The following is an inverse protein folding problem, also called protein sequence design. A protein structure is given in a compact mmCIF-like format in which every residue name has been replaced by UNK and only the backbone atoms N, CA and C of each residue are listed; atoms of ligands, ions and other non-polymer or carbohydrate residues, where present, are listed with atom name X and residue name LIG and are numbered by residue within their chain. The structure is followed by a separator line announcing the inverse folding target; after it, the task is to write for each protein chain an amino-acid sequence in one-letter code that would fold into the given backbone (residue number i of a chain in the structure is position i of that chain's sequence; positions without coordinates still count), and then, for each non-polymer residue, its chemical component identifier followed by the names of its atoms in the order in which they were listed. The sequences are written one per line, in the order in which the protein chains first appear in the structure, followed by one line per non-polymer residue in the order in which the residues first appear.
data_IF_669496499387
#
_entry.id   IF_669496499387
#
_cell.length_a   1.000
_cell.length_b   1.000
_cell.length_c   1.000
_cell.angle_alpha   90.00
_cell.angle_beta   90.00
_cell.angle_gamma   90.00
#
_symmetry.space_group_name_H-M   'P 1'
#
loop_
_entity.id
_entity.type
_entity.pdbx_description
1 polymer ?
#
# COMPACT_ATOMS: atom_id res chain seq x y z
N UNK A 1 -14.49 -78.01 8.16
CA UNK A 1 -14.76 -76.86 9.54
C UNK A 1 -13.51 -76.01 10.10
N UNK A 2 -13.53 -74.92 9.72
CA UNK A 2 -12.49 -74.07 10.37
C UNK A 2 -12.87 -73.96 11.86
N UNK A 3 -11.50 -74.38 12.40
CA UNK A 3 -11.61 -74.04 14.33
C UNK A 3 -11.40 -72.66 14.36
N UNK A 4 -12.32 -72.32 15.67
CA UNK A 4 -12.53 -70.43 16.14
C UNK A 4 -10.92 -70.42 16.23
N UNK A 5 -11.42 -69.15 16.08
CA UNK A 5 -9.60 -68.26 16.74
C UNK A 5 -10.00 -68.15 18.21
N UNK A 6 -9.38 -68.42 18.59
CA UNK A 6 -8.98 -68.09 20.52
C UNK A 6 -8.35 -67.19 20.94
N UNK A 7 -7.47 -66.35 20.31
CA UNK A 7 -6.79 -65.12 20.44
C UNK A 7 -6.55 -63.91 19.41
N UNK A 8 -7.25 -63.35 19.89
CA UNK A 8 -6.99 -61.71 18.83
C UNK A 8 -6.53 -60.40 19.71
N UNK A 9 -4.89 -60.41 19.69
CA UNK A 9 -4.07 -59.47 21.10
C UNK A 9 -4.01 -58.51 19.98
N UNK A 10 -5.01 -57.39 20.82
CA UNK A 10 -4.85 -56.16 20.06
C UNK A 10 -3.38 -55.70 20.20
N UNK A 11 -2.61 -55.37 19.04
CA UNK A 11 -1.23 -54.10 18.54
C UNK A 11 -1.38 -53.08 19.09
N UNK A 12 -1.54 -52.78 20.33
CA UNK A 12 -1.41 -51.06 20.42
C UNK A 12 -0.02 -50.49 19.75
N UNK A 13 -0.12 -49.84 19.01
CA UNK A 13 1.22 -48.89 18.46
C UNK A 13 1.96 -48.54 19.86
N UNK A 14 3.43 -48.62 19.46
CA UNK A 14 4.04 -48.31 20.83
C UNK A 14 4.68 -46.80 19.81
N UNK A 15 4.91 -45.92 21.16
CA UNK A 15 5.37 -45.07 21.30
C UNK A 15 6.16 -44.30 19.82
N UNK A 16 6.87 -45.47 19.98
CA UNK A 16 7.92 -45.01 18.60
C UNK A 16 7.20 -45.52 16.91
N UNK A 17 6.54 -46.39 17.07
CA UNK A 17 5.70 -46.74 16.04
C UNK A 17 4.48 -45.83 15.38
N UNK A 18 4.12 -44.81 16.32
CA UNK A 18 3.26 -43.61 16.10
C UNK A 18 3.94 -42.61 15.68
N UNK A 19 5.06 -42.06 16.23
CA UNK A 19 5.68 -41.17 15.63
C UNK A 19 6.05 -41.49 14.54
N UNK A 20 6.88 -42.79 14.13
CA UNK A 20 6.81 -43.44 12.77
C UNK A 20 6.23 -42.84 11.49
N UNK A 21 4.59 -43.21 12.35
CA UNK A 21 3.71 -43.22 11.09
C UNK A 21 3.37 -41.73 11.02
N UNK A 22 3.56 -41.16 11.94
CA UNK A 22 3.24 -39.54 12.33
C UNK A 22 4.17 -38.71 11.12
N UNK A 23 5.22 -38.91 10.69
CA UNK A 23 6.63 -38.44 10.25
C UNK A 23 6.10 -39.00 8.99
N UNK A 24 5.94 -40.39 8.55
CA UNK A 24 5.46 -40.83 7.35
C UNK A 24 4.36 -40.06 6.39
N UNK A 25 3.11 -39.87 7.29
CA UNK A 25 1.90 -38.92 7.44
C UNK A 25 2.24 -37.60 6.47
N UNK A 26 3.27 -36.98 7.22
CA UNK A 26 3.64 -35.43 7.20
C UNK A 26 4.46 -35.67 5.56
N UNK A 27 5.34 -36.63 5.71
CA UNK A 27 6.47 -36.86 4.40
C UNK A 27 5.29 -36.98 3.28
N UNK A 28 4.19 -38.14 3.29
CA UNK A 28 3.58 -38.17 2.08
C UNK A 28 2.59 -36.64 1.96
N UNK A 29 2.49 -36.05 3.18
CA UNK A 29 1.76 -34.73 2.74
C UNK A 29 2.29 -33.44 2.03
N UNK A 30 3.97 -33.45 2.34
CA UNK A 30 4.90 -32.63 1.95
C UNK A 30 5.47 -33.01 0.20
N UNK A 31 5.56 -34.51 0.11
CA UNK A 31 5.80 -35.02 -1.03
C UNK A 31 4.96 -34.46 -1.81
N UNK A 32 3.36 -34.19 -1.39
CA UNK A 32 2.28 -34.47 -2.61
C UNK A 32 1.99 -32.55 -3.00
N UNK A 33 2.29 -31.89 -2.06
CA UNK A 33 1.95 -30.78 -2.20
C UNK A 33 3.50 -29.76 -2.40
N UNK A 34 4.35 -30.42 -2.34
CA UNK A 34 5.89 -29.71 -2.24
C UNK A 34 5.97 -28.32 -2.99
N UNK A 35 5.24 -28.20 -4.42
CA UNK A 35 5.49 -26.77 -4.73
C UNK A 35 4.17 -25.50 -4.21
N UNK A 36 3.47 -26.13 -3.64
CA UNK A 36 1.97 -25.00 -2.72
C UNK A 36 2.77 -24.98 -1.52
N UNK A 37 4.13 -25.69 -0.73
CA UNK A 37 4.96 -25.45 0.13
C UNK A 37 5.37 -24.84 0.00
N UNK A 38 6.52 -25.07 -1.35
CA UNK A 38 7.22 -23.68 -1.31
C UNK A 38 7.06 -22.69 -1.64
N UNK A 39 5.89 -22.45 -2.35
CA UNK A 39 5.32 -20.96 -2.61
C UNK A 39 4.84 -20.25 -1.23
N UNK A 40 4.29 -20.81 -0.79
CA UNK A 40 4.11 -20.44 1.06
C UNK A 40 4.67 -19.97 1.54
N UNK A 41 5.68 -20.54 1.55
CA UNK A 41 7.60 -20.32 2.59
C UNK A 41 7.88 -19.33 1.50
N UNK A 42 8.19 -19.13 0.38
CA UNK A 42 8.46 -17.64 -0.52
C UNK A 42 7.51 -16.81 0.25
N UNK A 43 6.13 -16.55 -0.07
CA UNK A 43 5.55 -15.31 0.75
C UNK A 43 5.91 -15.02 1.77
N UNK A 44 6.03 -16.37 2.86
CA UNK A 44 6.25 -16.01 4.16
C UNK A 44 7.86 -15.04 4.60
N UNK A 45 8.83 -15.82 3.69
CA UNK A 45 9.86 -15.24 3.60
C UNK A 45 9.97 -13.18 2.98
N UNK A 46 9.34 -13.47 2.03
CA UNK A 46 8.84 -11.94 1.59
C UNK A 46 7.98 -11.11 2.70
N UNK A 47 7.14 -11.50 3.73
CA UNK A 47 6.61 -11.15 4.77
C UNK A 47 7.62 -10.93 5.93
N UNK A 48 8.46 -11.70 5.82
CA UNK A 48 9.55 -11.24 7.01
C UNK A 48 10.66 -10.08 6.46
N UNK A 49 11.29 -10.26 4.87
CA UNK A 49 11.88 -9.19 4.59
C UNK A 49 11.33 -8.05 5.30
N UNK A 50 10.33 -7.67 4.44
CA UNK A 50 9.65 -6.42 4.38
C UNK A 50 9.05 -5.72 5.78
N UNK A 51 9.39 -6.73 6.87
CA UNK A 51 9.10 -6.24 8.42
C UNK A 51 7.63 -6.17 8.83
N UNK A 52 6.70 -7.22 7.73
CA UNK A 52 5.60 -7.68 7.97
C UNK A 52 5.16 -8.63 9.10
N UNK A 53 5.75 -9.40 9.51
CA UNK A 53 6.17 -10.54 10.35
C UNK A 53 5.80 -9.82 11.78
N UNK A 54 6.84 -8.69 11.76
CA UNK A 54 7.25 -8.14 13.30
C UNK A 54 6.52 -7.03 13.32
N UNK A 55 5.56 -6.44 12.70
CA UNK A 55 4.58 -6.13 12.93
C UNK A 55 3.29 -6.30 13.14
N UNK A 56 3.28 -7.59 12.14
CA UNK A 56 2.07 -8.49 12.74
C UNK A 56 1.82 -9.12 14.24
N UNK A 57 3.33 -9.94 14.83
CA UNK A 57 3.68 -9.82 15.80
C UNK A 57 3.48 -9.08 17.11
N UNK A 58 4.22 -7.65 16.65
CA UNK A 58 3.54 -6.38 17.58
C UNK A 58 1.78 -6.36 17.74
N UNK A 59 1.64 -6.49 16.82
CA UNK A 59 -0.02 -6.27 17.22
C UNK A 59 -0.72 -7.53 17.71
N UNK A 60 -0.23 -8.67 17.84
CA UNK A 60 -0.36 -9.72 18.65
C UNK A 60 0.03 -9.72 19.97
N UNK A 61 1.17 -9.44 20.15
CA UNK A 61 1.70 -9.20 21.74
C UNK A 61 0.75 -8.02 22.42
N UNK A 62 0.65 -6.75 21.52
CA UNK A 62 0.03 -6.10 22.20
C UNK A 62 -1.74 -6.12 21.68
N UNK A 63 -2.29 -7.11 21.78
CA UNK A 63 -4.08 -7.54 21.80
C UNK A 63 -4.60 -6.42 22.59
N UNK A 64 -4.13 -6.13 24.06
CA UNK A 64 -5.13 -5.68 25.46
C UNK A 64 -4.86 -4.50 24.88
N UNK A 65 -3.89 -3.90 24.86
CA UNK A 65 -3.64 -2.79 24.17
C UNK A 65 -4.45 -1.89 23.06
N UNK A 66 -4.33 -2.68 22.21
CA UNK A 66 -4.91 -2.15 20.97
C UNK A 66 -6.85 -2.57 20.85
N UNK A 67 -7.61 -3.68 21.94
CA UNK A 67 -8.46 -4.10 22.00
C UNK A 67 -9.08 -2.73 22.76
N UNK A 68 -8.21 -2.34 23.75
CA UNK A 68 -8.87 -1.46 24.57
C UNK A 68 -8.95 0.03 23.66
N UNK A 69 -8.06 -0.02 23.28
CA UNK A 69 -8.07 1.58 22.11
C UNK A 69 -8.99 1.82 20.90
N UNK A 70 -9.02 0.30 19.98
CA UNK A 70 -9.28 0.33 19.08
C UNK A 70 -10.48 0.05 18.64
N UNK A 71 -10.97 -0.81 18.85
CA UNK A 71 -12.38 -1.30 18.59
C UNK A 71 -13.61 -0.57 18.88
N UNK A 72 -13.41 0.75 19.71
CA UNK A 72 -14.23 1.19 20.19
C UNK A 72 -14.21 2.71 19.40
N UNK A 73 -13.34 3.10 18.85
CA UNK A 73 -12.42 4.06 18.00
C UNK A 73 -12.72 4.07 16.30
N UNK A 74 -12.23 2.32 15.70
CA UNK A 74 -12.46 2.11 14.67
C UNK A 74 -13.96 2.12 14.44
N UNK A 75 -15.59 1.76 15.21
CA UNK A 75 -16.25 1.51 14.94
C UNK A 75 -17.04 3.43 14.68
N UNK A 76 -15.99 4.29 15.06
CA UNK A 76 -16.47 6.04 14.83
C UNK A 76 -16.46 6.19 13.45
N UNK A 77 -17.79 6.95 13.45
CA UNK A 77 -18.09 7.72 11.99
C UNK A 77 -17.04 8.39 11.68
N UNK A 78 -15.89 8.75 12.51
CA UNK A 78 -14.67 9.73 11.91
C UNK A 78 -13.52 8.54 11.27
N UNK A 79 -13.44 7.62 11.79
CA UNK A 79 -12.65 6.48 10.90
C UNK A 79 -13.15 6.23 9.61
N UNK A 80 -14.53 5.70 9.80
CA UNK A 80 -15.07 5.64 8.23
C UNK A 80 -15.05 6.55 7.26
N UNK A 81 -15.02 8.10 7.62
CA UNK A 81 -14.88 8.90 7.05
C UNK A 81 -13.63 9.23 6.37
N UNK A 82 -12.48 8.95 7.34
CA UNK A 82 -10.71 9.02 7.14
C UNK A 82 -11.34 7.77 6.35
N UNK A 83 -11.17 6.63 6.02
CA UNK A 83 -10.85 5.48 4.92
C UNK A 83 -12.11 6.03 3.94
N UNK A 84 -12.74 6.29 3.83
CA UNK A 84 -13.78 7.11 2.29
C UNK A 84 -12.85 8.16 1.75
N UNK A 85 -12.12 9.32 2.51
CA UNK A 85 -11.70 10.11 1.89
C UNK A 85 -10.92 10.08 1.57
N UNK A 86 -9.70 8.90 2.22
CA UNK A 86 -8.63 7.97 1.49
C UNK A 86 -9.08 7.63 0.26
N UNK A 87 -9.80 6.36 0.45
CA UNK A 87 -10.30 6.17 -0.95
C UNK A 87 -10.79 6.86 -1.78
N UNK A 88 -11.71 8.12 -1.88
CA UNK A 88 -11.79 9.00 -2.69
C UNK A 88 -10.70 9.84 -2.87
N UNK A 89 -9.36 10.07 -2.58
CA UNK A 89 -8.35 10.50 -2.93
C UNK A 89 -7.34 9.57 -3.82
N UNK A 90 -7.63 8.78 -3.53
CA UNK A 90 -6.67 7.92 -4.00
C UNK A 90 -7.59 7.46 -6.10
N UNK A 91 -9.01 7.47 -5.36
CA UNK A 91 -9.95 7.59 -6.57
C UNK A 91 -9.92 8.46 -7.62
N UNK A 92 -9.77 9.99 -7.20
CA UNK A 92 -9.39 11.06 -7.95
C UNK A 92 -8.17 11.08 -8.45
N UNK A 93 -7.28 10.80 -7.68
CA UNK A 93 -5.47 10.27 -8.22
C UNK A 93 -5.48 9.65 -9.63
N UNK A 94 -6.34 8.68 -9.23
CA UNK A 94 -6.45 7.45 -10.76
C UNK A 94 -7.30 8.32 -11.77
N UNK A 95 -8.58 8.96 -11.76
CA UNK A 95 -9.35 9.96 -12.84
C UNK A 95 -7.89 11.27 -13.67
N UNK A 96 -7.00 11.07 -12.86
CA UNK A 96 -5.79 12.11 -13.59
C UNK A 96 -5.25 11.25 -14.67
N UNK A 97 -4.59 12.49 -16.00
CA UNK A 97 -3.70 11.44 -16.58
C UNK A 97 -2.83 11.70 -16.39
N UNK A 98 -1.72 10.95 -16.42
CA UNK A 98 -0.30 10.71 -16.00
C UNK A 98 0.65 11.94 -16.91
N UNK A 99 0.07 12.04 -18.25
CA UNK A 99 0.65 13.34 -18.83
C UNK A 99 0.51 14.56 -18.35
N UNK A 100 -0.71 15.06 -17.94
CA UNK A 100 -0.61 15.71 -16.88
C UNK A 100 -0.31 16.19 -15.75
N UNK A 101 -0.05 15.14 -14.89
CA UNK A 101 0.98 15.37 -13.93
C UNK A 101 2.12 15.64 -14.44
N UNK A 102 2.81 14.45 -15.51
CA UNK A 102 4.18 15.12 -15.58
C UNK A 102 4.31 16.13 -16.09
N UNK A 103 3.68 16.95 -17.04
CA UNK A 103 3.27 18.36 -17.12
C UNK A 103 3.72 19.38 -16.06
N UNK A 104 2.30 19.41 -15.08
CA UNK A 104 2.49 20.33 -14.16
C UNK A 104 3.77 20.03 -13.49
N UNK A 105 4.25 18.85 -12.91
CA UNK A 105 5.37 18.71 -11.88
C UNK A 105 6.72 19.35 -12.73
N UNK A 106 6.91 18.93 -14.15
CA UNK A 106 8.45 19.56 -14.35
C UNK A 106 7.76 20.64 -14.66
N UNK A 107 6.81 21.68 -15.00
CA UNK A 107 6.40 23.09 -14.71
C UNK A 107 6.48 23.58 -13.72
N UNK A 108 6.56 23.07 -12.70
CA UNK A 108 6.44 23.61 -11.19
C UNK A 108 8.17 23.25 -10.87
N UNK A 109 8.75 22.18 -11.77
CA UNK A 109 10.32 22.36 -10.66
C UNK A 109 10.99 22.79 -12.14
N UNK A 110 11.08 23.72 -13.38
CA UNK A 110 11.18 24.68 -14.61
C UNK A 110 11.10 26.23 -13.80
N UNK A 111 9.72 26.40 -13.09
CA UNK A 111 9.48 27.68 -12.09
C UNK A 111 10.19 27.81 -11.10
N UNK A 112 10.31 26.70 -10.15
CA UNK A 112 11.31 26.87 -9.23
C UNK A 112 13.04 27.13 -9.73
N UNK A 113 13.29 26.84 -10.84
CA UNK A 113 14.51 27.02 -11.12
C UNK A 113 14.76 28.40 -11.90
N UNK A 114 14.00 28.61 -12.99
CA UNK A 114 14.11 30.35 -12.74
C UNK A 114 13.76 31.00 -12.25
N UNK A 115 13.01 30.66 -11.12
CA UNK A 115 13.01 31.59 -9.50
C UNK A 115 14.26 31.95 -8.94
N UNK A 116 14.82 30.89 -8.75
CA UNK A 116 16.50 31.17 -8.28
C UNK A 116 17.23 31.73 -9.20
N UNK A 117 17.62 31.32 -10.09
CA UNK A 117 17.81 32.43 -11.35
C UNK A 117 17.56 33.48 -11.17
N UNK A 118 16.47 34.03 -11.12
CA UNK A 118 15.92 35.43 -10.78
C UNK A 118 16.56 35.82 -9.77
N UNK A 119 16.46 35.55 -8.57
CA UNK A 119 16.73 35.80 -7.27
C UNK A 119 18.18 35.97 -7.37
N UNK A 120 18.99 34.85 -8.06
CA UNK A 120 20.74 35.12 -7.99
C UNK A 120 20.66 36.44 -9.03
N UNK A 121 20.35 36.82 -9.88
CA UNK A 121 21.00 37.90 -10.40
C UNK A 121 20.31 39.35 -9.46
N UNK A 122 19.73 39.39 -8.55
CA UNK A 122 19.38 40.11 -7.71
C UNK A 122 18.54 41.31 -8.59
N UNK A 123 17.87 41.82 -9.76
CA UNK A 123 16.51 42.45 -10.62
C UNK A 123 15.86 42.68 -9.68
N UNK A 124 15.32 43.81 -9.82
CA UNK A 124 14.28 44.32 -9.18
C UNK A 124 13.10 44.46 -10.12
N UNK A 125 11.98 43.57 -9.96
CA UNK A 125 11.62 43.92 -11.22
C UNK A 125 10.82 45.15 -11.42
N UNK A 126 10.74 45.91 -12.29
CA UNK A 126 9.73 46.84 -12.45
C UNK A 126 8.26 46.96 -12.88
N UNK A 127 7.47 48.00 -13.20
CA UNK A 127 6.17 48.32 -13.83
C UNK A 127 6.63 48.01 -14.99
N UNK A 128 6.97 48.14 -16.11
CA UNK A 128 7.44 48.27 -17.15
C UNK A 128 7.59 46.55 -17.74
N UNK A 129 8.56 46.14 -16.71
CA UNK A 129 8.83 44.49 -16.94
C UNK A 129 7.93 43.88 -16.68
N UNK A 130 7.03 44.37 -15.71
CA UNK A 130 5.32 43.40 -15.58
C UNK A 130 4.80 43.11 -16.49
N UNK A 131 4.55 44.58 -17.78
CA UNK A 131 3.72 44.54 -18.95
C UNK A 131 4.54 43.44 -19.88
N UNK A 132 5.74 43.67 -19.66
CA UNK A 132 6.28 42.55 -20.98
C UNK A 132 5.88 41.47 -20.35
N UNK A 133 6.00 40.45 -19.23
CA UNK A 133 5.80 39.76 -18.57
C UNK A 133 4.42 39.32 -19.26
N UNK A 134 3.40 40.15 -18.83
CA UNK A 134 2.14 40.29 -19.23
C UNK A 134 1.88 39.13 -21.04
N UNK A 135 2.53 40.30 -21.75
CA UNK A 135 2.91 40.27 -22.92
C UNK A 135 3.54 38.93 -23.38
N UNK A 136 4.54 38.49 -22.48
CA UNK A 136 5.30 36.93 -23.04
C UNK A 136 4.05 35.67 -22.91
N UNK A 137 4.91 35.18 -24.27
CA UNK A 137 3.42 34.15 -24.72
C UNK A 137 3.82 32.93 -23.61
N UNK A 138 4.58 32.49 -22.65
CA UNK A 138 4.79 31.52 -21.88
C UNK A 138 4.08 31.96 -20.34
N UNK A 139 3.78 33.03 -20.04
CA UNK A 139 3.55 33.91 -18.67
C UNK A 139 1.76 33.80 -18.99
N UNK A 140 1.55 34.59 -20.49
CA UNK A 140 0.22 34.57 -20.83
C UNK A 140 -0.61 33.12 -20.92
N UNK A 141 0.29 32.00 -20.97
CA UNK A 141 -0.96 30.55 -21.04
C UNK A 141 -0.70 30.35 -20.14
N UNK A 142 0.43 30.23 -18.86
CA UNK A 142 -0.26 30.20 -17.62
C UNK A 142 -1.32 30.86 -17.02
N UNK A 143 -1.34 32.21 -17.09
CA UNK A 143 -1.71 32.81 -16.83
C UNK A 143 -3.67 32.12 -17.53
N UNK A 144 -3.74 32.22 -18.51
CA UNK A 144 -4.82 31.60 -19.46
C UNK A 144 -5.65 30.09 -18.49
N UNK A 145 -4.41 29.10 -18.31
CA UNK A 145 -4.57 28.03 -17.60
C UNK A 145 -5.47 28.47 -15.85
N UNK A 146 -4.31 29.24 -15.23
CA UNK A 146 -4.99 29.21 -13.74
C UNK A 146 -6.41 29.93 -14.26
N UNK A 147 -6.49 31.03 -14.74
CA UNK A 147 -8.24 31.67 -15.22
C UNK A 147 -9.19 30.96 -15.92
N UNK A 148 -8.76 29.66 -16.48
CA UNK A 148 -9.47 28.65 -16.96
C UNK A 148 -9.91 27.87 -15.41
N UNK A 149 -9.06 27.21 -15.06
CA UNK A 149 -9.32 26.37 -13.86
C UNK A 149 -9.88 27.20 -12.59
N UNK A 150 -10.01 28.35 -12.86
CA UNK A 150 -10.43 29.10 -11.55
C UNK A 150 -12.14 29.13 -11.74
N UNK A 151 -12.25 29.25 -13.23
CA UNK A 151 -13.72 29.30 -13.92
C UNK A 151 -14.25 28.08 -13.69
N UNK A 152 -13.14 26.79 -14.55
CA UNK A 152 -13.93 25.30 -14.13
C UNK A 152 -14.35 24.75 -12.85
N UNK A 153 -13.45 25.48 -11.55
CA UNK A 153 -14.17 25.51 -10.26
C UNK A 153 -14.72 25.65 -9.33
N UNK A 154 -15.01 27.04 -9.87
CA UNK A 154 -16.25 27.58 -9.80
C UNK A 154 -17.69 27.22 -9.90
N UNK A 155 -17.67 26.85 -11.22
CA UNK A 155 -18.48 25.86 -11.78
C UNK A 155 -19.18 24.38 -11.08
N UNK A 156 -18.17 24.09 -10.57
CA UNK A 156 -18.38 22.92 -9.37
C UNK A 156 -18.43 23.03 -7.83
N UNK A 157 -18.83 24.31 -7.42
CA UNK A 157 -18.93 24.58 -6.37
C UNK A 157 -20.37 25.30 -5.64
#
# INVERSE_FOLDING_TARGET
MAKPIQDVTRHEPTEAELQAQALGELLSVVAKHGEAIKDLLKVVELLHEMGAMEIIGGLIQSREKVMEIGVSQLSKPTMTRGINNVMSAIGMMGELEPEMIRKVVSGVVNGIDRSNEALASNQKMGMFDLIKVLRDPNANRALTMAVGFLKGLGEKL
#
